data_IF_823000132212
#
_entry.id   IF_823000132212
#
_cell.length_a   1.000
_cell.length_b   1.000
_cell.length_c   1.000
_cell.angle_alpha   90.00
_cell.angle_beta   90.00
_cell.angle_gamma   90.00
#
_symmetry.space_group_name_H-M   'P 1'
#
loop_
_entity.id
_entity.type
_entity.pdbx_description
1 polymer ?
#
# COMPACT_ATOMS: atom_id res chain seq x y z
N UNK A 1 6.07 3.29 -14.20
CA UNK A 1 4.96 2.82 -12.70
C UNK A 1 5.20 1.72 -12.39
N UNK A 2 5.21 0.94 -13.35
CA UNK A 2 5.09 -0.77 -13.24
C UNK A 2 6.27 -1.11 -12.86
N UNK A 3 7.69 -0.36 -13.59
CA UNK A 3 8.97 -0.54 -13.04
C UNK A 3 9.46 -0.11 -12.34
N UNK A 4 8.85 1.22 -12.01
CA UNK A 4 8.67 1.79 -10.19
C UNK A 4 8.40 1.18 -9.10
N UNK A 5 7.47 0.44 -9.43
CA UNK A 5 6.51 -0.68 -8.14
C UNK A 5 7.42 -1.92 -8.16
N UNK A 6 8.21 -2.64 -9.04
CA UNK A 6 9.03 -3.48 -8.76
C UNK A 6 10.62 -2.84 -8.40
N UNK A 7 11.00 -1.96 -8.97
CA UNK A 7 12.17 -1.55 -8.15
C UNK A 7 12.31 -1.12 -6.35
N UNK A 8 10.91 -0.92 -6.13
CA UNK A 8 10.90 -0.91 -4.72
C UNK A 8 10.94 -1.73 -3.91
N UNK A 9 10.78 -3.70 -4.18
CA UNK A 9 11.08 -4.71 -3.77
C UNK A 9 9.75 -5.13 -2.80
N UNK A 10 8.89 -4.45 -3.28
CA UNK A 10 7.58 -4.89 -2.48
C UNK A 10 7.12 -6.59 -3.32
N UNK A 11 6.58 -7.10 -2.34
CA UNK A 11 5.98 -8.37 -2.37
C UNK A 11 4.53 -8.07 -3.35
N UNK A 12 3.92 -7.21 -2.79
CA UNK A 12 2.56 -7.40 -3.51
C UNK A 12 1.38 -5.57 -3.45
N UNK A 13 1.35 -4.95 -4.34
CA UNK A 13 0.64 -3.80 -4.58
C UNK A 13 -0.87 -4.04 -5.15
N UNK A 14 -2.24 -3.64 -4.05
CA UNK A 14 -3.18 -4.40 -4.45
C UNK A 14 -4.23 -2.99 -4.58
N UNK A 15 -4.71 -2.38 -6.07
CA UNK A 15 -5.45 -1.25 -5.83
C UNK A 15 -6.85 -2.02 -5.47
N UNK A 16 -8.03 -0.72 -5.08
CA UNK A 16 -8.89 -1.33 -4.62
C UNK A 16 -10.21 -0.18 -4.91
N UNK A 17 -10.99 -0.34 -5.69
CA UNK A 17 -12.03 0.83 -6.06
C UNK A 17 -13.16 0.20 -6.31
N UNK A 18 -14.11 0.35 -5.63
CA UNK A 18 -15.39 0.27 -5.46
C UNK A 18 -16.36 1.56 -6.04
N UNK A 19 -16.89 2.00 -7.27
CA UNK A 19 -17.69 2.73 -7.14
C UNK A 19 -19.11 3.09 -6.56
N UNK A 20 -19.56 1.80 -6.01
CA UNK A 20 -20.84 2.11 -5.04
C UNK A 20 -20.64 2.42 -3.92
N UNK A 21 -19.77 2.70 -3.27
CA UNK A 21 -19.01 3.04 -1.97
C UNK A 21 -18.22 3.81 -2.07
N UNK A 22 -17.85 4.67 -3.86
CA UNK A 22 -17.13 5.40 -3.89
C UNK A 22 -15.64 5.40 -3.20
N UNK A 23 -15.09 3.99 -2.61
CA UNK A 23 -14.15 3.58 -2.32
C UNK A 23 -12.97 3.34 -3.12
N UNK A 24 -11.65 4.39 -3.41
CA UNK A 24 -10.45 4.15 -3.54
C UNK A 24 -9.57 3.70 -2.92
N UNK A 25 -8.61 2.74 -2.61
CA UNK A 25 -7.84 2.84 -1.70
C UNK A 25 -6.68 1.88 -2.62
N UNK A 26 -5.78 1.74 -2.06
CA UNK A 26 -4.50 0.77 -1.88
C UNK A 26 -3.98 -0.22 -0.55
N UNK A 27 -3.76 -1.15 -1.18
CA UNK A 27 -3.28 -2.15 0.02
C UNK A 27 -1.54 -2.01 -0.28
N UNK A 28 -0.73 -2.12 0.36
CA UNK A 28 0.84 -2.65 -0.11
C UNK A 28 1.55 -3.60 1.32
N UNK A 29 1.31 -4.73 0.37
CA UNK A 29 2.04 -5.96 1.57
C UNK A 29 3.97 -5.54 0.77
N UNK A 30 4.32 -5.43 1.69
CA UNK A 30 6.16 -5.09 1.91
C UNK A 30 6.81 -6.40 1.98
N UNK A 31 6.76 -7.28 3.01
CA UNK A 31 7.42 -8.83 2.91
C UNK A 31 6.32 -9.91 4.08
N UNK A 32 6.16 -11.34 3.64
CA UNK A 32 5.13 -12.00 4.74
C UNK A 32 6.59 -12.91 4.66
N UNK A 33 8.06 -12.90 4.77
CA UNK A 33 8.85 -13.86 5.06
C UNK A 33 8.78 -14.47 6.61
N UNK A 34 8.41 -13.95 7.89
CA UNK A 34 7.81 -13.78 9.13
C UNK A 34 6.28 -14.40 9.21
N UNK A 35 5.75 -15.01 8.19
CA UNK A 35 4.07 -15.08 8.35
C UNK A 35 3.28 -13.80 7.84
N UNK A 36 2.03 -13.99 7.80
CA UNK A 36 1.06 -12.85 7.57
C UNK A 36 1.46 -11.43 7.64
N UNK A 37 1.38 -10.92 7.03
CA UNK A 37 1.23 -9.17 6.57
C UNK A 37 -0.11 -9.28 8.01
N UNK A 38 0.89 -7.58 8.83
CA UNK A 38 -0.62 -7.71 9.88
C UNK A 38 -0.20 -5.80 9.58
N UNK A 39 -0.96 -4.78 9.03
CA UNK A 39 -0.88 -3.43 9.16
C UNK A 39 -2.44 -2.87 9.24
N UNK A 40 -2.24 -1.53 9.93
CA UNK A 40 -3.69 -0.66 10.33
C UNK A 40 -4.39 -0.16 9.03
N UNK A 41 -5.62 0.30 8.72
CA UNK A 41 -6.65 0.71 7.61
C UNK A 41 -5.75 2.46 8.31
N UNK A 42 -5.82 3.09 7.23
CA UNK A 42 -5.70 4.47 7.57
C UNK A 42 -6.65 5.04 6.13
N UNK A 43 -7.03 5.84 6.52
CA UNK A 43 -8.33 6.98 5.82
C UNK A 43 -8.11 8.24 6.04
N UNK A 44 -7.32 8.84 4.64
CA UNK A 44 -6.85 10.21 4.58
C UNK A 44 -6.74 10.82 3.23
N UNK A 45 -6.87 12.34 3.34
CA UNK A 45 -7.03 12.52 1.94
C UNK A 45 -5.62 13.01 1.44
N UNK A 46 -5.21 12.43 0.07
CA UNK A 46 -4.05 13.24 -0.34
C UNK A 46 -4.60 13.67 -1.52
N UNK A 47 -3.48 14.52 -1.97
CA UNK A 47 -3.75 15.65 -3.06
C UNK A 47 -3.76 14.47 -4.44
N UNK A 48 -3.30 13.13 -4.81
CA UNK A 48 -3.59 12.41 -5.89
C UNK A 48 -2.99 11.28 -5.42
N UNK A 49 -3.84 10.21 -6.39
CA UNK A 49 -3.48 8.78 -6.10
C UNK A 49 -1.75 8.41 -5.29
N UNK A 50 -0.71 8.76 -6.10
CA UNK A 50 0.62 8.60 -5.99
C UNK A 50 1.01 8.72 -4.83
N UNK A 51 0.80 10.08 -3.73
CA UNK A 51 0.70 10.45 -3.19
C UNK A 51 0.42 9.45 -1.85
N UNK A 52 -0.95 9.05 -2.35
CA UNK A 52 -1.30 7.85 -1.05
C UNK A 52 -0.31 6.83 -1.57
N UNK A 53 -0.53 5.99 -2.83
CA UNK A 53 0.26 5.05 -2.70
C UNK A 53 1.65 4.91 -2.04
N UNK A 54 2.66 5.98 -2.10
CA UNK A 54 4.08 6.11 -1.78
C UNK A 54 4.08 6.36 0.05
N UNK A 55 3.10 6.84 0.58
CA UNK A 55 2.31 6.81 2.16
C UNK A 55 1.90 5.10 2.36
N UNK A 56 1.31 4.45 1.71
CA UNK A 56 1.19 3.20 1.65
C UNK A 56 2.65 2.12 2.04
N UNK A 57 3.12 2.60 1.00
CA UNK A 57 4.70 2.07 0.87
C UNK A 57 5.31 2.06 2.20
N UNK A 58 5.61 3.51 2.45
CA UNK A 58 6.36 4.05 3.44
C UNK A 58 5.96 3.54 4.70
N UNK A 59 4.74 2.98 4.54
CA UNK A 59 3.80 2.50 6.03
C UNK A 59 3.97 1.25 6.18
N UNK A 60 3.92 0.08 5.11
CA UNK A 60 4.11 -1.52 5.07
C UNK A 60 5.10 -1.14 5.05
N UNK A 61 6.29 -1.00 5.07
CA UNK A 61 8.03 -0.75 5.15
C UNK A 61 8.13 -0.35 6.98
N UNK A 62 7.73 0.07 7.46
CA UNK A 62 7.45 0.30 8.59
C UNK A 62 6.87 -0.80 9.90
N UNK A 63 5.85 -1.26 9.09
CA UNK A 63 5.22 -2.61 9.76
C UNK A 63 6.20 -3.82 10.01
N UNK A 64 7.04 -4.42 8.51
CA UNK A 64 7.71 -5.10 8.78
C UNK A 64 8.86 -5.25 9.42
N UNK A 65 9.37 -3.90 9.55
CA UNK A 65 10.55 -3.41 10.26
C UNK A 65 10.14 -3.58 12.42
N UNK A 66 8.86 -3.22 12.55
CA UNK A 66 7.93 -2.97 14.04
C UNK A 66 8.14 -4.29 15.03
#
# INVERSE_FOLDING_TARGET
>A
MLDRLQSEGLEQVVGVHDPASGLLGVIVIDDTTRGPAIGGCRLARYANGEAALDDAIRLARAMTLK
#
